data_IF_615216677643
#
_entry.id   IF_615216677643
#
_cell.length_a   1.000
_cell.length_b   1.000
_cell.length_c   1.000
_cell.angle_alpha   90.00
_cell.angle_beta   90.00
_cell.angle_gamma   90.00
#
_symmetry.space_group_name_H-M   'P 1'
#
loop_
_entity.id
_entity.type
_entity.pdbx_description
1 polymer ?
#
# COMPACT_ATOMS: atom_id res chain seq x y z
N UNK A 1 68.95 24.72 32.82
CA UNK A 1 67.54 25.35 33.01
C UNK A 1 67.12 25.92 31.78
N UNK A 2 65.49 25.33 31.27
CA UNK A 2 64.99 25.59 30.25
C UNK A 2 64.10 24.33 29.47
N UNK A 3 63.11 23.83 30.10
CA UNK A 3 62.12 22.60 29.27
C UNK A 3 62.37 23.11 27.82
N UNK A 4 62.50 22.37 26.41
CA UNK A 4 61.71 22.68 25.25
C UNK A 4 60.40 22.07 25.59
N UNK A 5 59.12 23.32 25.04
CA UNK A 5 58.19 22.77 24.74
C UNK A 5 57.56 22.08 23.65
N UNK A 6 56.84 21.05 24.23
CA UNK A 6 56.13 20.22 23.23
C UNK A 6 55.15 20.74 22.17
N UNK A 7 55.54 21.05 20.80
CA UNK A 7 54.13 21.90 19.95
C UNK A 7 53.37 20.40 19.29
N UNK A 8 52.30 20.72 19.77
CA UNK A 8 50.96 19.34 19.19
C UNK A 8 50.95 20.10 17.83
N UNK A 9 51.04 18.56 17.48
CA UNK A 9 50.82 18.42 15.70
C UNK A 9 49.47 18.47 15.17
N UNK A 10 48.32 19.62 15.05
CA UNK A 10 46.98 19.87 14.67
C UNK A 10 47.39 18.23 13.36
N UNK A 11 46.48 17.59 14.09
CA UNK A 11 46.22 16.14 12.76
C UNK A 11 44.89 16.51 12.31
N UNK A 12 45.25 17.22 11.27
CA UNK A 12 44.21 17.35 9.98
C UNK A 12 43.52 16.36 10.07
N UNK A 13 42.21 16.52 9.92
CA UNK A 13 41.63 15.18 9.41
C UNK A 13 40.37 14.97 8.30
N UNK A 14 41.62 15.03 7.26
CA UNK A 14 40.42 14.93 6.17
C UNK A 14 39.44 13.69 6.43
N UNK A 15 38.25 14.04 6.32
CA UNK A 15 37.35 13.37 6.30
C UNK A 15 36.90 13.01 4.86
N UNK A 16 37.58 11.76 4.05
CA UNK A 16 37.63 11.04 3.06
C UNK A 16 35.84 10.79 2.82
N UNK A 17 35.21 10.94 1.58
CA UNK A 17 33.79 11.15 1.41
C UNK A 17 32.99 9.41 2.21
N UNK A 18 34.03 8.93 1.74
CA UNK A 18 33.24 7.41 1.79
C UNK A 18 33.26 6.90 3.34
N UNK A 19 33.72 7.63 4.13
CA UNK A 19 33.73 7.59 5.45
C UNK A 19 32.00 8.19 5.80
N UNK A 20 32.04 9.05 5.65
CA UNK A 20 30.28 9.50 6.15
C UNK A 20 29.50 8.56 5.81
N UNK A 21 29.41 7.68 5.05
CA UNK A 21 28.34 6.74 5.16
C UNK A 21 28.90 5.32 5.33
N UNK A 22 29.58 4.96 6.37
CA UNK A 22 29.87 3.80 6.87
C UNK A 22 29.80 4.52 8.43
N UNK A 23 29.80 5.64 9.02
CA UNK A 23 29.64 6.28 10.30
C UNK A 23 27.99 6.20 10.54
N UNK A 24 27.38 5.93 9.57
CA UNK A 24 25.54 6.13 9.71
C UNK A 24 25.13 5.08 9.64
N UNK A 25 25.90 3.76 9.56
CA UNK A 25 25.41 2.39 9.08
C UNK A 25 25.09 1.74 10.49
N UNK A 26 25.67 1.73 11.73
CA UNK A 26 26.37 0.79 12.94
C UNK A 26 25.41 0.68 14.03
N UNK A 27 24.40 1.47 14.06
CA UNK A 27 23.36 1.96 15.14
C UNK A 27 22.19 1.89 14.75
N UNK A 28 21.81 1.37 13.99
CA UNK A 28 20.05 0.73 14.10
C UNK A 28 19.40 -0.11 14.62
N UNK A 29 19.94 -0.45 15.87
CA UNK A 29 19.59 -1.36 16.79
C UNK A 29 19.27 -1.47 18.24
N UNK A 30 19.57 -0.48 18.55
CA UNK A 30 19.39 0.33 20.00
C UNK A 30 18.96 1.95 20.48
N UNK A 31 18.85 2.83 19.57
CA UNK A 31 18.82 4.08 19.53
C UNK A 31 17.29 4.49 20.12
N UNK A 32 16.50 3.96 21.24
CA UNK A 32 15.20 4.41 21.74
C UNK A 32 15.93 4.98 23.28
N UNK A 33 17.24 4.68 23.67
CA UNK A 33 17.54 5.31 25.12
C UNK A 33 17.84 6.67 24.28
N UNK A 34 18.26 7.90 25.36
CA UNK A 34 18.64 8.75 25.67
C UNK A 34 18.73 9.76 24.56
N UNK A 35 17.90 10.60 23.63
CA UNK A 35 18.28 11.67 23.94
C UNK A 35 19.23 12.98 24.36
N UNK A 36 20.09 13.32 23.77
CA UNK A 36 20.94 14.42 24.35
C UNK A 36 20.01 15.50 24.44
N UNK A 37 19.95 16.05 25.29
CA UNK A 37 18.85 17.69 25.50
C UNK A 37 19.75 18.76 24.80
N UNK A 38 19.29 18.91 23.84
CA UNK A 38 19.95 20.57 23.13
C UNK A 38 19.54 20.36 21.88
N UNK A 39 19.67 19.32 20.98
CA UNK A 39 19.85 19.48 19.59
C UNK A 39 18.37 19.19 18.98
N UNK A 40 17.34 20.09 18.40
CA UNK A 40 15.99 20.00 17.86
C UNK A 40 16.45 18.85 16.38
N UNK A 41 16.69 17.21 16.86
CA UNK A 41 16.23 16.58 15.61
C UNK A 41 15.26 17.28 14.34
N UNK A 42 15.26 17.46 12.92
CA UNK A 42 14.32 17.61 12.41
C UNK A 42 13.23 16.82 12.29
N UNK A 43 12.42 16.67 13.23
CA UNK A 43 11.32 15.93 13.30
C UNK A 43 10.02 16.56 12.38
N UNK A 44 10.08 15.50 10.89
CA UNK A 44 8.80 16.00 10.35
C UNK A 44 7.32 15.83 11.03
N UNK A 45 6.32 16.84 10.82
CA UNK A 45 5.31 16.42 11.33
C UNK A 45 4.86 14.71 10.13
N UNK A 46 4.39 14.11 10.79
CA UNK A 46 3.87 12.97 9.99
C UNK A 46 2.26 13.29 8.98
N UNK A 47 1.62 12.77 8.56
CA UNK A 47 0.76 13.02 7.64
C UNK A 47 -0.42 13.24 8.70
N UNK A 48 -1.35 13.78 9.08
CA UNK A 48 -2.27 13.09 10.27
C UNK A 48 -2.34 11.97 9.33
N UNK A 49 -3.93 11.29 10.55
CA UNK A 49 -5.02 10.39 9.80
C UNK A 49 -6.29 11.59 8.86
N UNK A 50 -6.91 10.39 8.08
CA UNK A 50 -7.87 10.96 7.84
C UNK A 50 -9.27 11.83 8.90
N UNK A 51 -9.43 12.83 9.12
CA UNK A 51 -10.99 13.16 9.93
C UNK A 51 -11.66 12.20 9.57
N UNK A 52 -12.34 11.55 10.31
CA UNK A 52 -13.72 10.63 9.38
C UNK A 52 -15.19 11.36 9.99
N UNK A 53 -15.19 12.65 10.67
CA UNK A 53 -16.10 13.36 10.99
C UNK A 53 -16.71 13.87 9.96
N UNK A 54 -15.78 13.80 8.53
CA UNK A 54 -16.31 14.79 6.95
C UNK A 54 -15.51 13.86 6.02
N UNK A 55 -17.02 13.18 5.56
CA UNK A 55 -16.38 13.02 3.84
C UNK A 55 -17.34 13.70 2.82
N UNK A 56 -16.20 13.95 2.03
CA UNK A 56 -16.38 14.39 0.76
C UNK A 56 -16.78 14.15 -0.43
N UNK A 57 -17.45 14.37 -1.43
CA UNK A 57 -17.42 14.28 -2.62
C UNK A 57 -16.17 14.16 -3.42
N UNK A 58 -15.36 13.04 -3.89
CA UNK A 58 -14.16 12.58 -4.19
C UNK A 58 -14.06 12.73 -5.92
N UNK A 59 -12.85 13.53 -6.31
CA UNK A 59 -13.02 13.50 -7.99
C UNK A 59 -11.82 13.22 -8.74
N UNK A 60 -12.19 12.53 -10.36
CA UNK A 60 -11.23 11.54 -10.51
C UNK A 60 -9.91 12.76 -10.98
N UNK A 61 -9.17 12.35 -11.68
CA UNK A 61 -7.80 12.85 -12.04
C UNK A 61 -8.36 14.31 -13.25
N UNK A 62 -9.35 14.25 -13.47
CA UNK A 62 -9.68 15.40 -14.67
C UNK A 62 -10.15 16.43 -13.82
N UNK A 63 -10.59 16.32 -12.56
CA UNK A 63 -10.89 17.52 -11.69
C UNK A 63 -12.49 17.54 -11.78
N UNK A 64 -13.58 16.03 -12.79
CA UNK A 64 -14.93 16.08 -12.62
C UNK A 64 -15.39 15.16 -11.72
N UNK A 65 -16.05 15.01 -10.71
CA UNK A 65 -17.06 14.32 -9.55
C UNK A 65 -16.92 13.19 -9.83
N UNK A 66 -16.30 12.18 -8.89
CA UNK A 66 -16.64 10.46 -8.92
C UNK A 66 -18.23 10.48 -9.19
N UNK A 67 -19.18 10.17 -9.88
CA UNK A 67 -20.74 9.81 -9.98
C UNK A 67 -21.59 9.00 -8.60
N UNK A 68 -20.87 8.82 -7.95
CA UNK A 68 -21.09 7.60 -6.61
C UNK A 68 -20.71 7.84 -4.97
N UNK A 69 -20.91 8.05 -3.95
CA UNK A 69 -20.34 8.20 -2.76
C UNK A 69 -18.75 7.01 -2.37
N UNK A 70 -17.61 7.56 -2.29
CA UNK A 70 -17.15 6.46 -1.66
C UNK A 70 -16.86 6.55 0.00
N UNK A 71 -17.64 6.49 0.46
CA UNK A 71 -17.80 7.07 2.23
C UNK A 71 -18.44 6.02 2.60
N UNK A 72 -17.44 5.80 3.59
CA UNK A 72 -17.37 4.24 4.42
C UNK A 72 -18.52 4.30 5.13
N UNK A 73 -18.99 3.57 5.84
CA UNK A 73 -19.44 2.79 7.03
C UNK A 73 -18.74 3.15 8.43
N UNK A 74 -18.72 4.52 9.21
CA UNK A 74 -18.09 4.51 10.12
C UNK A 74 -18.56 3.27 11.33
N UNK A 75 -17.71 3.15 12.31
CA UNK A 75 -18.17 2.31 13.61
C UNK A 75 -18.64 3.71 14.71
N UNK A 76 -19.68 2.96 14.99
CA UNK A 76 -20.37 3.68 16.03
C UNK A 76 -19.80 4.51 16.97
N UNK A 77 -18.85 4.45 17.59
CA UNK A 77 -17.72 5.04 18.62
C UNK A 77 -16.77 4.97 17.65
N UNK A 78 -16.12 6.55 17.17
CA UNK A 78 -15.16 6.81 16.82
C UNK A 78 -14.27 7.44 17.77
N UNK A 79 -14.55 7.36 18.84
CA UNK A 79 -13.53 7.97 20.25
C UNK A 79 -13.08 7.18 20.53
N UNK A 80 -13.41 5.90 20.16
CA UNK A 80 -12.04 4.49 20.81
C UNK A 80 -11.98 3.72 19.73
N UNK A 81 -11.27 4.07 19.08
CA UNK A 81 -10.75 3.32 17.60
C UNK A 81 -9.03 2.51 18.10
N UNK A 82 -9.51 1.22 17.95
CA UNK A 82 -8.26 0.67 19.00
C UNK A 82 -6.92 0.53 18.51
N UNK A 83 -5.64 1.36 19.13
CA UNK A 83 -4.62 0.76 18.37
C UNK A 83 -4.29 -0.97 17.96
N UNK A 84 -3.77 -0.27 16.53
CA UNK A 84 -3.29 -2.36 15.82
C UNK A 84 -2.56 -2.99 17.02
N UNK A 85 -2.71 -4.57 17.55
CA UNK A 85 -2.43 -5.40 17.09
C UNK A 85 -1.34 -5.81 16.11
N UNK A 86 -0.38 -6.17 16.10
CA UNK A 86 0.62 -7.44 15.31
C UNK A 86 -0.28 -8.53 16.11
N UNK A 87 -0.74 -9.41 15.17
CA UNK A 87 -0.74 -10.70 14.99
C UNK A 87 0.42 -11.76 15.59
N UNK A 88 -0.12 -12.87 16.45
CA UNK A 88 0.52 -13.40 16.24
C UNK A 88 0.85 -14.56 15.12
N UNK A 89 2.17 -14.47 14.84
CA UNK A 89 2.57 -15.27 13.31
C UNK A 89 2.98 -16.29 13.25
N UNK A 90 2.63 -17.42 13.49
CA UNK A 90 3.39 -18.90 13.31
C UNK A 90 4.18 -19.59 11.96
N UNK A 91 2.96 -19.09 11.63
CA UNK A 91 3.53 -19.74 9.67
C UNK A 91 3.71 -18.08 8.59
N UNK A 92 4.25 -18.16 8.09
CA UNK A 92 4.33 -16.92 6.65
C UNK A 92 3.59 -17.20 5.66
N UNK A 93 2.21 -16.46 5.49
CA UNK A 93 1.77 -16.47 4.56
C UNK A 93 2.86 -15.99 3.28
N UNK A 94 2.85 -16.95 2.31
CA UNK A 94 3.53 -17.03 0.87
C UNK A 94 2.49 -16.42 -0.38
N UNK A 95 2.37 -15.41 -1.20
CA UNK A 95 1.31 -15.25 -2.38
C UNK A 95 1.91 -15.45 -3.42
N UNK A 96 1.39 -16.36 -4.10
CA UNK A 96 1.78 -17.19 -5.14
C UNK A 96 1.51 -16.37 -6.45
N UNK A 97 2.24 -16.81 -7.48
CA UNK A 97 2.59 -15.76 -8.62
C UNK A 97 0.82 -16.14 -9.54
N UNK A 98 0.38 -15.28 -10.18
CA UNK A 98 -1.10 -15.59 -10.37
C UNK A 98 -1.11 -16.45 -11.58
N UNK A 99 0.01 -16.46 -12.49
CA UNK A 99 -0.28 -17.33 -13.51
C UNK A 99 0.07 -18.67 -13.30
N UNK A 100 0.57 -19.21 -11.78
CA UNK A 100 1.00 -20.51 -12.01
C UNK A 100 0.32 -21.19 -10.78
N UNK A 101 -0.88 -20.62 -10.53
CA UNK A 101 -2.05 -21.11 -9.47
C UNK A 101 -2.58 -22.19 -10.05
N UNK A 102 -2.90 -23.12 -8.46
CA UNK A 102 -3.83 -24.42 -9.22
C UNK A 102 -5.14 -24.33 -9.30
N UNK A 103 -5.84 -25.22 -9.65
CA UNK A 103 -7.60 -24.92 -9.79
C UNK A 103 -7.77 -24.99 -8.46
N UNK A 104 -7.26 -25.44 -7.26
CA UNK A 104 -8.00 -25.44 -6.10
C UNK A 104 -7.79 -24.15 -5.75
N UNK A 105 -6.87 -23.58 -5.59
CA UNK A 105 -6.04 -21.92 -5.18
C UNK A 105 -7.57 -20.80 -5.39
N UNK A 106 -7.76 -21.55 -7.32
CA UNK A 106 -8.71 -20.36 -7.66
C UNK A 106 -10.25 -20.68 -7.09
N UNK A 107 -10.61 -21.64 -7.30
CA UNK A 107 -11.80 -22.03 -6.61
C UNK A 107 -12.08 -21.59 -4.98
N UNK A 108 -10.60 -21.49 -4.14
CA UNK A 108 -10.68 -20.94 -3.10
C UNK A 108 -10.71 -19.34 -3.16
N UNK A 109 -9.98 -19.01 -4.24
CA UNK A 109 -9.90 -17.04 -4.13
C UNK A 109 -11.12 -17.06 -4.90
N UNK A 110 -11.38 -17.44 -5.69
CA UNK A 110 -13.31 -17.16 -6.25
C UNK A 110 -14.51 -17.42 -5.52
N UNK A 111 -14.47 -18.24 -4.37
CA UNK A 111 -15.16 -18.52 -3.42
C UNK A 111 -15.09 -16.97 -2.07
N UNK A 112 -13.51 -16.64 -2.28
CA UNK A 112 -13.46 -15.81 -1.30
C UNK A 112 -14.16 -14.76 -1.56
N UNK A 113 -13.98 -14.28 -3.10
CA UNK A 113 -14.13 -12.74 -3.59
C UNK A 113 -15.83 -12.91 -3.84
N UNK A 114 -16.31 -14.13 -3.58
CA UNK A 114 -18.23 -14.43 -4.59
C UNK A 114 -18.43 -13.73 -3.05
N UNK A 115 -18.12 -14.60 -1.86
CA UNK A 115 -18.37 -14.23 -0.47
C UNK A 115 -18.81 -12.67 -0.21
N UNK A 116 -17.46 -12.04 -0.73
CA UNK A 116 -16.83 -10.78 0.00
C UNK A 116 -18.14 -10.22 -0.80
N UNK A 117 -18.39 -10.14 -2.45
CA UNK A 117 -19.49 -9.59 -2.94
C UNK A 117 -21.04 -9.65 -2.54
N UNK A 118 -20.93 -10.91 -1.55
CA UNK A 118 -22.71 -11.35 -1.55
C UNK A 118 -22.90 -10.81 0.13
N UNK A 119 -22.07 -10.00 0.86
CA UNK A 119 -22.21 -9.31 1.77
C UNK A 119 -23.08 -8.75 1.45
N UNK A 120 -23.82 -7.60 2.89
CA UNK A 120 -24.81 -6.56 2.68
C UNK A 120 -23.92 -5.25 2.29
N UNK A 121 -24.86 -4.71 1.37
CA UNK A 121 -24.09 -3.47 0.56
C UNK A 121 -23.08 -2.51 2.04
N UNK A 122 -23.67 -2.58 2.76
CA UNK A 122 -23.01 -1.44 3.95
C UNK A 122 -22.59 -2.14 4.82
N UNK A 123 -22.12 -3.27 4.86
CA UNK A 123 -20.85 -3.82 5.33
C UNK A 123 -19.48 -3.53 5.15
N UNK A 124 -18.89 -3.41 5.78
CA UNK A 124 -17.64 -2.69 5.94
C UNK A 124 -16.55 -3.81 5.25
N UNK A 125 -16.80 -5.09 5.31
CA UNK A 125 -16.24 -5.92 4.23
C UNK A 125 -16.81 -6.09 3.03
N UNK A 126 -17.61 -5.66 2.89
CA UNK A 126 -18.17 -5.60 1.37
C UNK A 126 -17.49 -5.60 0.22
N UNK A 127 -17.22 -6.30 -0.81
CA UNK A 127 -16.41 -5.85 -2.01
C UNK A 127 -16.17 -4.18 -2.58
N UNK A 128 -17.46 -3.77 -2.50
CA UNK A 128 -17.64 -2.12 -2.81
C UNK A 128 -16.89 -1.52 -1.63
N UNK A 129 -17.13 -1.60 -0.52
CA UNK A 129 -17.12 -1.18 0.37
C UNK A 129 -15.37 -0.84 0.53
N UNK A 130 -14.96 -2.16 0.11
CA UNK A 130 -13.12 -2.53 0.13
C UNK A 130 -12.78 -1.43 -0.85
N UNK A 131 -13.63 -1.62 -2.06
CA UNK A 131 -13.00 -0.99 -3.31
C UNK A 131 -13.36 0.80 -2.84
N UNK A 132 -14.73 1.26 -2.13
CA UNK A 132 -14.76 2.52 -1.60
C UNK A 132 -13.40 3.35 -1.17
N UNK A 133 -12.72 2.11 -0.12
CA UNK A 133 -11.36 2.85 0.52
C UNK A 133 -10.53 3.23 -0.37
N UNK A 134 -10.05 3.11 -1.55
CA UNK A 134 -9.29 3.02 -2.61
C UNK A 134 -9.79 4.78 -2.83
N UNK A 135 -11.05 4.81 -3.18
CA UNK A 135 -11.61 5.54 -3.95
C UNK A 135 -11.40 7.09 -2.51
N UNK A 136 -12.04 7.17 -1.17
CA UNK A 136 -11.65 7.97 -0.23
C UNK A 136 -10.67 8.36 0.10
N UNK A 137 -9.43 7.66 0.14
CA UNK A 137 -8.20 7.95 0.36
C UNK A 137 -7.30 8.56 -0.80
N UNK A 138 -7.56 8.15 -2.39
CA UNK A 138 -6.57 8.73 -3.14
C UNK A 138 -7.66 9.47 -4.17
N UNK A 139 -8.62 9.88 -4.08
CA UNK A 139 -9.21 10.64 -4.85
C UNK A 139 -10.15 12.06 -4.38
N UNK A 140 -9.53 12.17 -3.17
CA UNK A 140 -9.61 13.44 -1.81
C UNK A 140 -11.04 12.91 -1.50
N UNK A 141 -11.78 12.12 -1.10
CA UNK A 141 -12.75 11.92 -0.19
C UNK A 141 -12.94 12.37 1.28
N UNK A 142 -11.47 12.41 2.40
CA UNK A 142 -11.00 12.99 3.07
C UNK A 142 -10.17 14.27 3.18
N UNK A 143 -9.86 14.93 4.46
CA UNK A 143 -9.01 15.73 4.79
C UNK A 143 -8.04 15.59 5.88
N UNK A 144 -7.32 16.16 5.85
CA UNK A 144 -6.17 15.78 7.02
C UNK A 144 -6.75 15.82 8.28
N UNK A 145 -7.08 15.61 9.93
CA UNK A 145 -7.35 15.39 10.46
C UNK A 145 -6.73 17.26 11.43
N UNK A 146 -7.20 17.95 12.06
CA UNK A 146 -6.46 19.43 12.30
C UNK A 146 -6.57 20.35 11.16
N UNK A 147 -5.97 19.80 9.88
CA UNK A 147 -5.88 20.68 8.83
C UNK A 147 -7.15 20.77 8.18
N UNK A 148 -8.39 21.44 8.33
CA UNK A 148 -9.07 21.76 7.77
C UNK A 148 -8.52 22.39 6.28
N UNK A 149 -9.19 21.60 4.69
CA UNK A 149 -9.05 21.96 3.61
C UNK A 149 -7.81 21.44 3.07
N UNK A 150 -7.01 20.88 3.42
CA UNK A 150 -6.20 20.16 3.29
C UNK A 150 -6.91 18.90 2.84
N UNK A 151 -6.57 18.25 1.83
CA UNK A 151 -7.26 17.18 1.08
C UNK A 151 -6.15 15.93 1.48
N UNK A 152 -6.58 14.34 1.72
CA UNK A 152 -5.79 13.44 2.16
C UNK A 152 -5.09 12.88 1.01
N UNK A 153 -3.96 12.49 0.23
CA UNK A 153 -4.07 11.92 -0.53
C UNK A 153 -2.80 11.18 -0.59
N UNK A 154 -2.78 9.61 -0.10
CA UNK A 154 -1.97 8.93 -0.40
C UNK A 154 -0.96 8.27 -1.82
N UNK A 155 -1.19 9.05 -2.75
CA UNK A 155 -0.51 8.79 -4.40
C UNK A 155 0.39 9.92 -3.65
N UNK A 156 1.16 10.22 -4.98
CA UNK A 156 2.76 10.79 -5.36
C UNK A 156 3.29 11.15 -3.82
N UNK A 157 3.21 10.64 -3.00
CA UNK A 157 4.02 11.06 -1.86
C UNK A 157 4.80 9.20 -1.69
N UNK A 158 5.42 10.03 -0.50
CA UNK A 158 6.06 8.31 0.27
C UNK A 158 5.03 7.56 1.19
N UNK A 159 3.61 8.40 1.42
CA UNK A 159 2.66 7.60 2.09
C UNK A 159 2.24 6.32 1.17
N UNK A 160 2.09 6.32 -0.56
CA UNK A 160 1.80 5.44 -1.70
C UNK A 160 2.45 3.56 -0.67
N UNK A 161 3.49 3.37 -0.76
CA UNK A 161 3.59 2.14 -0.32
C UNK A 161 3.39 1.94 1.00
N UNK A 162 3.42 2.46 2.03
CA UNK A 162 2.93 1.97 3.36
C UNK A 162 1.11 1.58 3.96
N UNK A 163 0.83 2.31 2.75
CA UNK A 163 -0.61 2.95 2.46
C UNK A 163 -1.32 1.16 1.94
N UNK A 164 -0.50 1.10 0.59
CA UNK A 164 -0.96 -0.01 -0.08
C UNK A 164 -0.67 -1.38 0.54
N UNK A 165 0.19 -1.29 1.31
CA UNK A 165 0.72 -2.23 2.62
C UNK A 165 -0.41 -2.99 3.00
N UNK A 166 -0.92 -1.43 4.20
CA UNK A 166 -2.04 -2.13 5.09
C UNK A 166 -2.99 -2.24 4.40
N UNK A 167 -3.74 -1.69 3.29
CA UNK A 167 -4.74 -2.13 2.59
C UNK A 167 -4.89 -3.17 2.28
N UNK A 168 -4.23 -4.10 1.71
CA UNK A 168 -3.74 -5.37 0.96
C UNK A 168 -3.70 -6.00 2.62
N UNK A 169 -3.03 -5.92 3.15
CA UNK A 169 -2.58 -6.30 4.78
C UNK A 169 -4.63 -6.93 5.03
N UNK A 170 -4.99 -6.29 5.57
CA UNK A 170 -6.38 -6.31 5.83
C UNK A 170 -7.27 -6.96 4.51
N UNK A 171 -7.50 -6.17 3.60
CA UNK A 171 -8.17 -6.67 2.17
C UNK A 171 -7.56 -8.55 2.57
N UNK A 172 -6.35 -8.97 2.14
CA UNK A 172 -6.28 -10.40 2.21
C UNK A 172 -6.93 -11.51 3.72
N UNK A 173 -6.31 -10.70 4.92
CA UNK A 173 -7.14 -11.46 6.01
C UNK A 173 -8.76 -11.49 5.79
N UNK A 174 -9.13 -10.11 5.65
CA UNK A 174 -10.69 -10.14 5.51
C UNK A 174 -11.46 -11.67 4.13
N UNK A 175 -10.52 -11.73 3.27
CA UNK A 175 -10.90 -13.03 2.50
C UNK A 175 -10.71 -14.26 3.25
N UNK A 176 -9.78 -14.32 3.81
CA UNK A 176 -9.33 -15.44 4.49
C UNK A 176 -10.31 -16.00 5.49
N UNK A 177 -10.73 -14.91 6.82
CA UNK A 177 -12.35 -14.41 7.32
C UNK A 177 -13.21 -15.14 6.36
N UNK A 178 -13.69 -14.47 6.12
CA UNK A 178 -15.13 -15.12 4.75
C UNK A 178 -14.99 -16.77 4.70
N UNK A 179 -13.52 -17.45 3.97
CA UNK A 179 -14.14 -18.78 3.49
C UNK A 179 -13.06 -19.86 5.23
N UNK A 180 -13.13 -19.22 6.38
CA UNK A 180 -12.55 -19.63 7.38
C UNK A 180 -11.09 -20.25 7.21
N UNK A 181 -10.10 -19.59 6.28
CA UNK A 181 -8.90 -19.84 6.49
C UNK A 181 -7.64 -19.12 6.53
N UNK A 182 -7.46 -19.15 7.81
CA UNK A 182 -6.24 -17.92 8.23
C UNK A 182 -4.88 -18.54 8.05
N UNK A 183 -4.55 -19.50 6.66
CA UNK A 183 -3.11 -19.37 5.91
C UNK A 183 -3.56 -18.63 4.22
N UNK A 184 -4.65 -18.51 4.30
CA UNK A 184 -4.94 -17.90 2.76
C UNK A 184 -4.11 -16.11 2.34
N UNK A 185 -3.71 -16.32 1.57
CA UNK A 185 -3.11 -15.68 0.48
C UNK A 185 -3.48 -14.94 -0.80
N UNK A 186 -3.13 -13.73 -1.03
CA UNK A 186 -3.48 -13.18 -2.09
C UNK A 186 -2.58 -13.75 -3.24
N UNK A 187 -3.01 -13.57 -4.23
CA UNK A 187 -1.80 -14.05 -5.50
C UNK A 187 -1.41 -12.48 -5.99
N UNK A 188 -0.31 -12.48 -6.53
CA UNK A 188 0.54 -11.44 -7.05
C UNK A 188 0.46 -11.04 -8.44
N UNK A 189 0.17 -10.38 -9.51
CA UNK A 189 0.58 -10.72 -10.57
C UNK A 189 2.38 -10.18 -10.92
N UNK A 190 3.06 -11.43 -11.36
CA UNK A 190 4.13 -11.33 -11.31
C UNK A 190 4.41 -11.19 -12.91
N UNK A 191 3.94 -9.91 -13.21
CA UNK A 191 4.75 -9.17 -14.58
C UNK A 191 6.03 -8.41 -14.86
N UNK A 192 6.84 -8.58 -13.60
CA UNK A 192 8.14 -8.40 -13.81
C UNK A 192 8.92 -9.88 -14.21
N UNK A 193 8.08 -10.60 -14.64
CA UNK A 193 8.53 -12.16 -15.22
C UNK A 193 8.04 -12.27 -16.41
N UNK A 194 8.81 -12.66 -17.48
CA UNK A 194 8.10 -12.87 -18.83
C UNK A 194 7.04 -13.39 -18.93
N UNK A 195 6.60 -15.00 -18.37
CA UNK A 195 5.41 -15.65 -18.04
C UNK A 195 4.56 -15.01 -17.51
N UNK A 196 4.81 -13.93 -16.77
CA UNK A 196 3.77 -13.73 -16.14
C UNK A 196 3.27 -12.24 -16.47
N UNK A 197 3.73 -11.80 -17.46
CA UNK A 197 3.25 -10.82 -18.00
C UNK A 197 1.88 -10.52 -18.39
N UNK A 198 1.07 -11.21 -18.91
CA UNK A 198 0.05 -11.29 -20.13
C UNK A 198 -0.62 -11.29 -18.56
N UNK A 199 -2.05 -10.69 -19.18
CA UNK A 199 -3.40 -10.56 -17.58
C UNK A 199 -3.43 -12.29 -17.34
N UNK A 200 -3.44 -12.70 -15.82
CA UNK A 200 -3.33 -13.80 -15.51
C UNK A 200 -5.07 -14.62 -15.97
N UNK A 201 -4.82 -15.71 -16.06
CA UNK A 201 -5.79 -16.19 -16.90
C UNK A 201 -7.08 -16.34 -15.94
N UNK A 202 -7.00 -16.70 -14.34
CA UNK A 202 -7.65 -16.59 -13.15
C UNK A 202 -8.78 -15.29 -13.77
N UNK A 203 -8.38 -14.05 -14.09
CA UNK A 203 -9.00 -13.15 -14.13
C UNK A 203 -10.01 -12.65 -15.55
N UNK A 204 -9.60 -13.74 -16.29
CA UNK A 204 -10.49 -13.45 -17.88
C UNK A 204 -11.41 -14.82 -17.71
N UNK A 205 -12.28 -15.28 -17.17
CA UNK A 205 -13.10 -15.73 -17.01
C UNK A 205 -14.15 -15.71 -16.70
N UNK A 206 -14.72 -15.87 -18.13
CA UNK A 206 -16.41 -14.58 -18.16
C UNK A 206 -17.66 -15.68 -17.27
N UNK A 207 -18.14 -14.46 -16.27
CA UNK A 207 -19.30 -15.09 -15.15
C UNK A 207 -18.27 -15.72 -13.98
N UNK A 208 -16.93 -15.76 -13.33
CA UNK A 208 -16.29 -15.72 -12.20
C UNK A 208 -16.27 -14.77 -11.77
N UNK A 209 -16.10 -14.88 -10.09
CA UNK A 209 -16.30 -13.46 -9.09
C UNK A 209 -15.23 -12.65 -9.25
N UNK A 210 -13.64 -13.20 -9.97
CA UNK A 210 -12.25 -12.41 -10.35
C UNK A 210 -12.62 -11.58 -11.61
N UNK A 211 -13.33 -11.71 -12.16
CA UNK A 211 -14.21 -11.36 -13.70
C UNK A 211 -14.16 -9.86 -13.68
N UNK A 212 -13.99 -8.86 -14.62
CA UNK A 212 -14.10 -7.10 -14.16
C UNK A 212 -14.67 -7.21 -16.19
N UNK A 213 -15.73 -7.00 -16.49
CA UNK A 213 -16.09 -6.83 -17.82
C UNK A 213 -15.30 -4.96 -18.27
N UNK A 214 -15.14 -4.09 -17.59
CA UNK A 214 -14.53 -2.82 -17.54
C UNK A 214 -12.47 -3.08 -17.97
N UNK A 215 -12.56 -4.06 -18.60
CA UNK A 215 -10.91 -3.77 -18.96
C UNK A 215 -10.96 -3.66 -20.37
N UNK A 216 -9.59 -3.11 -20.75
CA UNK A 216 -9.57 -2.78 -22.52
C UNK A 216 -9.15 -4.47 -22.54
N UNK A 217 -9.96 -4.60 -23.90
CA UNK A 217 -10.35 -5.86 -24.42
C UNK A 217 -8.90 -5.97 -25.25
N UNK A 218 -8.80 -4.83 -25.42
CA UNK A 218 -6.95 -4.97 -27.02
C UNK A 218 -5.65 -5.30 -25.75
N UNK A 219 -6.21 -5.19 -24.87
CA UNK A 219 -4.84 -6.06 -23.63
C UNK A 219 -4.82 -7.16 -23.39
N UNK A 220 -6.31 -8.22 -24.00
CA UNK A 220 -6.12 -9.46 -23.21
C UNK A 220 -5.16 -9.91 -24.16
N UNK A 221 -4.33 -11.06 -23.76
CA UNK A 221 -4.05 -12.16 -23.84
C UNK A 221 -4.08 -12.38 -25.83
N UNK A 222 -3.08 -12.28 -26.44
CA UNK A 222 -1.95 -12.93 -26.33
C UNK A 222 -1.06 -11.76 -26.41
N UNK A 223 -1.54 -10.70 -25.87
CA UNK A 223 -0.82 -9.07 -25.62
C UNK A 223 0.01 -9.76 -24.01
N UNK A 224 1.11 -9.12 -24.13
CA UNK A 224 1.34 -8.66 -22.55
C UNK A 224 1.00 -7.05 -22.34
N UNK A 225 1.33 -7.36 -20.74
CA UNK A 225 1.23 -5.57 -20.12
C UNK A 225 2.44 -4.36 -20.62
N UNK A 226 2.19 -3.34 -21.46
CA UNK A 226 3.05 -2.34 -21.45
C UNK A 226 3.19 -1.88 -20.33
N UNK A 227 4.27 -1.59 -19.06
CA UNK A 227 4.93 -0.99 -18.73
C UNK A 227 5.26 0.39 -18.69
N UNK A 228 5.31 0.74 -20.03
CA UNK A 228 5.54 2.11 -20.57
C UNK A 228 4.41 2.89 -21.17
N UNK A 229 3.07 2.31 -20.87
CA UNK A 229 1.98 2.75 -21.40
C UNK A 229 2.11 4.31 -21.08
N UNK A 230 1.49 4.81 -21.80
CA UNK A 230 1.36 6.25 -21.80
C UNK A 230 0.22 7.11 -22.55
N UNK A 231 -0.90 6.36 -22.31
CA UNK A 231 -2.44 6.45 -22.54
C UNK A 231 -2.66 6.51 -23.68
N UNK A 232 -1.94 6.29 -25.10
CA UNK A 232 -1.91 5.87 -26.35
C UNK A 232 -1.47 4.24 -26.38
N UNK A 233 -2.39 3.14 -27.28
CA UNK A 233 -1.75 2.02 -27.73
C UNK A 233 -1.04 2.42 -28.77
N UNK A 234 0.62 3.08 -28.80
CA UNK A 234 1.49 2.49 -29.32
C UNK A 234 1.27 0.97 -29.83
N UNK A 235 1.05 0.91 -31.24
CA UNK A 235 1.35 -0.40 -31.57
C UNK A 235 3.13 -0.61 -31.07
N UNK A 236 3.30 -1.87 -30.45
CA UNK A 236 4.54 -2.40 -29.92
C UNK A 236 5.45 -2.96 -31.71
N UNK A 237 6.11 -1.83 -31.58
CA UNK A 237 6.94 -2.65 -32.70
C UNK A 237 7.93 -3.38 -32.03
N UNK A 238 8.12 -4.89 -32.19
CA UNK A 238 9.26 -5.61 -31.63
C UNK A 238 10.80 -5.61 -32.21
#
# INVERSE_FOLDING_TARGET
MIQRSKVDKQRTRKLDRRNVLLGLGGLYGAANLIGVANEPFSLGAPVPPPDLSSCSSSSLPDGSPVPFTCCLPLPKDLSNIPTYKLPNVSKVTIRPSAHNVTREYITKYSTAIQKMKSLDKDDPLNFMQQANIHCAYCNTGYKELGFPGVPLQVHFSCLFFPFHRWYLYFFERILGSLIGDDTFALPFWNYDSQVGMQLPSLYNVVNSPLYDPNRNQNHFPPNVVNLGFTTIDLNASD
#
